data_IF_887537360726
#
_entry.id   IF_887537360726
#
_cell.length_a   1.000
_cell.length_b   1.000
_cell.length_c   1.000
_cell.angle_alpha   90.00
_cell.angle_beta   90.00
_cell.angle_gamma   90.00
#
_symmetry.space_group_name_H-M   'P 1'
#
loop_
_entity.id
_entity.type
_entity.pdbx_description
1 polymer ?
#
# COMPACT_ATOMS: atom_id res chain seq x y z
N UNK A 1 -9.15 -10.98 20.34
CA UNK A 1 -9.01 -12.01 19.50
C UNK A 1 -8.01 -11.65 18.33
N UNK A 2 -6.82 -11.91 17.97
CA UNK A 2 -6.72 -11.84 16.66
C UNK A 2 -6.65 -13.12 15.79
N UNK A 3 -7.82 -13.14 14.81
CA UNK A 3 -8.20 -14.07 14.28
C UNK A 3 -6.87 -13.85 12.70
N UNK A 4 -7.50 -12.47 12.13
CA UNK A 4 -6.83 -12.28 10.98
C UNK A 4 -5.84 -10.44 10.83
N UNK A 5 -4.64 -10.76 10.91
CA UNK A 5 -3.96 -9.63 11.05
C UNK A 5 -3.59 -9.26 9.37
N UNK A 6 -3.70 -10.09 8.67
CA UNK A 6 -3.07 -10.63 7.32
C UNK A 6 -4.02 -10.74 5.82
N UNK A 7 -4.16 -9.75 4.99
CA UNK A 7 -5.41 -10.57 3.60
C UNK A 7 -3.97 -11.68 3.22
N UNK A 8 -5.07 -12.05 2.16
CA UNK A 8 -4.91 -13.26 0.92
C UNK A 8 -3.91 -12.99 -0.05
N UNK A 9 -3.92 -11.64 -0.30
CA UNK A 9 -3.12 -11.13 -1.72
C UNK A 9 -1.88 -11.55 -1.56
N UNK A 10 -0.75 -11.01 -0.85
CA UNK A 10 0.71 -10.76 -0.27
C UNK A 10 0.80 -10.87 1.31
N UNK A 11 -0.08 -11.32 2.08
CA UNK A 11 0.84 -11.17 3.57
C UNK A 11 0.59 -9.85 4.11
N UNK A 12 -0.18 -9.11 3.74
CA UNK A 12 0.03 -7.39 3.87
C UNK A 12 -1.30 -7.59 5.11
N UNK A 13 -1.00 -6.26 5.92
CA UNK A 13 -2.28 -6.40 7.08
C UNK A 13 -3.47 -5.60 6.48
N UNK A 14 -4.83 -6.33 6.68
CA UNK A 14 -5.83 -5.63 6.41
C UNK A 14 -6.07 -4.19 7.14
N UNK A 15 -6.61 -3.57 6.13
CA UNK A 15 -7.17 -1.82 6.66
C UNK A 15 -8.09 -1.77 5.88
N UNK A 16 -8.84 -0.44 7.22
CA UNK A 16 -9.98 -0.19 6.26
C UNK A 16 -11.33 -1.29 6.32
N UNK A 17 -11.27 -2.57 6.70
CA UNK A 17 -12.41 -3.51 6.82
C UNK A 17 -13.26 -3.95 7.93
N UNK A 18 -14.16 -4.40 8.21
CA UNK A 18 -15.06 -4.78 9.02
C UNK A 18 -15.41 -6.11 8.35
N UNK A 19 -15.43 -7.29 9.55
CA UNK A 19 -15.51 -8.57 9.21
C UNK A 19 -17.21 -8.65 10.07
N UNK A 20 -18.19 -8.90 9.58
CA UNK A 20 -19.39 -8.77 10.39
C UNK A 20 -19.42 -10.70 10.57
N UNK A 21 -19.86 -11.37 11.77
CA UNK A 21 -20.33 -12.56 11.53
C UNK A 21 -21.62 -12.84 11.91
N UNK A 22 -22.39 -13.22 11.34
CA UNK A 22 -23.88 -12.94 10.94
C UNK A 22 -24.21 -14.52 11.49
N UNK A 23 -24.09 -15.20 11.37
CA UNK A 23 -24.40 -16.91 12.20
C UNK A 23 -22.71 -18.22 11.41
N UNK A 24 -23.01 -18.65 12.82
CA UNK A 24 -22.14 -19.86 12.93
C UNK A 24 -23.08 -21.17 13.53
N UNK A 25 -22.63 -22.26 12.86
CA UNK A 25 -23.49 -23.46 13.02
C UNK A 25 -21.93 -24.38 13.69
N UNK A 26 -22.19 -24.61 15.02
CA UNK A 26 -21.44 -25.45 15.56
C UNK A 26 -21.24 -26.75 15.70
N UNK A 27 -20.30 -27.39 16.14
CA UNK A 27 -21.05 -29.38 15.91
C UNK A 27 -21.22 -29.52 17.22
N UNK A 28 -22.27 -30.50 17.48
CA UNK A 28 -22.56 -30.85 18.58
C UNK A 28 -21.75 -31.26 19.75
N UNK A 29 -21.09 -31.85 19.27
CA UNK A 29 -19.17 -32.49 20.16
C UNK A 29 -18.55 -31.35 20.01
N UNK A 30 -18.21 -31.19 20.95
CA UNK A 30 -17.12 -30.59 21.82
C UNK A 30 -15.39 -31.14 21.56
N UNK A 31 -15.08 -32.08 21.48
CA UNK A 31 -13.94 -32.30 20.58
C UNK A 31 -13.75 -31.88 19.32
N UNK A 32 -14.76 -31.03 18.39
CA UNK A 32 -14.92 -30.81 17.21
C UNK A 32 -14.68 -29.23 17.48
N UNK A 33 -14.62 -28.45 18.69
CA UNK A 33 -14.79 -26.96 19.00
C UNK A 33 -13.63 -26.63 19.22
N UNK A 34 -12.67 -27.22 19.16
CA UNK A 34 -11.16 -26.75 19.67
C UNK A 34 -10.45 -25.59 18.73
N UNK A 35 -9.84 -24.77 19.01
CA UNK A 35 -9.10 -23.33 18.15
C UNK A 35 -8.57 -24.28 16.43
N UNK A 36 -7.58 -25.26 17.10
CA UNK A 36 -7.24 -26.16 16.41
C UNK A 36 -8.31 -26.28 14.59
N UNK A 37 -8.94 -26.19 14.99
CA UNK A 37 -10.24 -26.62 13.84
C UNK A 37 -11.07 -25.38 13.49
N UNK A 38 -11.77 -24.54 14.54
CA UNK A 38 -12.25 -23.20 14.27
C UNK A 38 -11.54 -22.07 13.60
N UNK A 39 -10.41 -21.53 14.22
CA UNK A 39 -9.21 -21.04 13.68
C UNK A 39 -9.18 -20.89 11.90
N UNK A 40 -8.54 -21.85 11.91
CA UNK A 40 -8.38 -22.64 10.13
C UNK A 40 -9.73 -22.30 9.12
N UNK A 41 -10.46 -22.89 9.85
CA UNK A 41 -12.15 -22.87 9.04
C UNK A 41 -12.33 -21.48 8.90
N UNK A 42 -12.38 -20.42 9.97
CA UNK A 42 -12.91 -19.27 9.97
C UNK A 42 -11.68 -17.95 9.02
N UNK A 43 -10.69 -18.74 9.12
CA UNK A 43 -9.82 -17.86 8.25
C UNK A 43 -9.92 -18.08 7.12
N UNK A 44 -10.19 -18.98 7.00
CA UNK A 44 -10.54 -19.58 5.28
C UNK A 44 -12.06 -18.76 4.76
N UNK A 45 -12.65 -18.73 5.42
CA UNK A 45 -14.33 -17.81 5.14
C UNK A 45 -13.32 -16.57 5.33
N UNK A 46 -13.19 -16.10 6.43
CA UNK A 46 -12.59 -14.37 5.98
C UNK A 46 -11.86 -13.88 4.85
N UNK A 47 -10.67 -15.23 4.34
CA UNK A 47 -10.16 -15.01 3.08
C UNK A 47 -10.82 -14.94 1.75
N UNK A 48 -12.03 -15.78 1.93
CA UNK A 48 -12.99 -16.09 0.77
C UNK A 48 -13.89 -14.48 0.83
N UNK A 49 -14.13 -14.26 2.10
CA UNK A 49 -15.20 -12.96 1.92
C UNK A 49 -14.42 -11.91 1.55
N UNK A 50 -12.90 -11.63 1.96
CA UNK A 50 -11.96 -10.60 1.05
C UNK A 50 -11.94 -10.74 -0.39
N UNK A 51 -11.96 -12.00 -0.58
CA UNK A 51 -11.58 -11.90 -2.02
C UNK A 51 -12.22 -11.29 -2.84
N UNK A 52 -13.82 -11.67 -2.54
CA UNK A 52 -15.45 -11.32 -3.10
C UNK A 52 -15.80 -10.12 -3.37
N UNK A 53 -15.10 -9.33 -1.90
CA UNK A 53 -15.16 -7.82 -1.61
C UNK A 53 -14.20 -6.76 -2.98
N UNK A 54 -14.09 -7.37 -3.48
CA UNK A 54 -13.36 -6.35 -4.00
C UNK A 54 -11.63 -5.42 -3.53
N UNK A 55 -11.13 -6.41 -3.01
CA UNK A 55 -9.92 -6.54 -2.69
C UNK A 55 -8.87 -4.91 -3.18
N UNK A 56 -8.37 -4.16 -2.71
CA UNK A 56 -7.08 -2.92 -3.10
C UNK A 56 -6.40 -3.09 -2.35
N UNK A 57 -5.07 -3.06 -2.94
CA UNK A 57 -3.69 -2.55 -2.04
C UNK A 57 -3.65 -1.04 -1.76
N UNK A 58 -3.35 -1.18 -0.76
CA UNK A 58 -3.06 0.11 -0.12
C UNK A 58 -1.54 0.59 0.28
N UNK A 59 -1.02 1.95 -0.17
CA UNK A 59 0.24 2.28 0.06
C UNK A 59 0.43 3.44 0.74
N UNK A 60 1.58 3.59 2.03
CA UNK A 60 1.21 4.93 2.15
C UNK A 60 2.60 5.87 1.27
N UNK A 61 1.81 7.10 1.71
CA UNK A 61 1.88 8.61 0.74
C UNK A 61 2.78 9.24 1.98
N UNK A 62 3.84 9.66 1.86
CA UNK A 62 4.92 10.44 2.36
C UNK A 62 3.87 12.23 1.92
N UNK A 63 3.97 12.84 2.77
CA UNK A 63 4.13 14.63 2.58
C UNK A 63 5.24 14.49 2.61
N UNK A 64 6.11 15.73 1.27
CA UNK A 64 6.94 16.17 1.07
C UNK A 64 7.26 17.60 0.51
N UNK A 65 7.80 18.25 2.19
CA UNK A 65 8.06 19.89 1.64
C UNK A 65 9.44 19.97 1.38
N UNK A 66 9.73 20.62 0.47
CA UNK A 66 11.31 20.76 -0.32
C UNK A 66 10.96 22.61 -0.20
N UNK A 67 12.46 23.12 0.05
CA UNK A 67 12.82 23.81 0.16
C UNK A 67 13.98 24.44 -0.99
N UNK A 68 13.81 25.23 -1.87
CA UNK A 68 14.85 24.91 -2.91
C UNK A 68 14.98 26.48 -3.62
N UNK A 69 16.07 27.21 -4.30
CA UNK A 69 16.18 28.48 -5.07
C UNK A 69 14.87 28.46 -6.05
N UNK A 70 14.44 29.08 -6.24
CA UNK A 70 13.92 29.67 -7.21
C UNK A 70 13.50 28.92 -9.01
N UNK A 71 15.13 29.30 -8.94
CA UNK A 71 15.33 29.14 -10.41
C UNK A 71 15.63 27.32 -10.48
N UNK A 72 15.41 26.92 -9.60
CA UNK A 72 15.39 25.36 -9.69
C UNK A 72 14.35 24.50 -9.29
N UNK A 73 13.19 25.30 -9.51
CA UNK A 73 11.50 24.78 -8.99
C UNK A 73 11.16 24.08 -10.59
N UNK A 74 11.71 24.34 -11.91
CA UNK A 74 11.45 23.59 -13.25
C UNK A 74 11.65 21.90 -12.57
N UNK A 75 12.70 21.90 -11.97
CA UNK A 75 13.52 20.43 -12.27
C UNK A 75 13.03 19.76 -11.72
N UNK A 76 12.00 20.14 -10.69
CA UNK A 76 11.29 19.74 -9.32
C UNK A 76 10.25 18.30 -10.17
N UNK A 77 9.29 19.14 -11.20
CA UNK A 77 8.36 18.15 -11.76
C UNK A 77 8.43 17.25 -12.66
N UNK A 78 10.03 16.92 -13.10
CA UNK A 78 10.03 15.95 -13.90
C UNK A 78 10.58 14.82 -12.65
N UNK A 79 11.13 15.21 -12.08
CA UNK A 79 11.83 14.39 -10.61
C UNK A 79 10.07 13.99 -10.07
N UNK A 80 9.27 14.70 -10.20
CA UNK A 80 8.04 14.39 -9.23
C UNK A 80 7.62 13.11 -9.50
N UNK A 81 7.05 13.13 -11.39
CA UNK A 81 6.48 12.97 -12.26
C UNK A 81 6.72 11.25 -12.57
N UNK A 82 8.22 11.09 -12.74
CA UNK A 82 9.01 9.63 -12.88
C UNK A 82 9.27 8.91 -11.71
N UNK A 83 8.72 9.61 -10.58
CA UNK A 83 8.43 8.63 -9.09
C UNK A 83 6.77 8.52 -8.27
N UNK A 84 6.14 9.00 -9.28
CA UNK A 84 4.31 9.07 -9.00
C UNK A 84 4.12 10.14 -8.39
N UNK A 85 4.90 11.30 -7.97
CA UNK A 85 4.55 12.24 -6.72
C UNK A 85 3.87 13.05 -7.83
N UNK A 86 3.19 13.98 -6.90
CA UNK A 86 2.03 14.97 -6.90
C UNK A 86 2.40 16.22 -6.54
N UNK A 87 3.09 17.71 -7.43
CA UNK A 87 2.55 18.73 -6.66
C UNK A 87 1.61 19.47 -6.25
N UNK A 88 1.05 19.36 -4.48
CA UNK A 88 0.20 20.51 -4.73
C UNK A 88 0.27 21.66 -4.01
N UNK A 89 1.34 22.12 -3.95
CA UNK A 89 1.10 23.79 -4.04
C UNK A 89 3.19 24.24 -3.40
N UNK A 90 2.98 25.33 -4.62
CA UNK A 90 4.29 26.18 -4.60
C UNK A 90 4.12 27.58 -4.78
N UNK A 91 5.04 27.86 -3.22
CA UNK A 91 5.14 29.67 -2.47
C UNK A 91 6.51 29.70 -2.45
N UNK A 92 5.86 31.27 -2.86
CA UNK A 92 7.52 31.65 -3.02
C UNK A 92 8.01 32.37 -1.43
N UNK A 93 9.19 32.11 -0.71
CA UNK A 93 9.26 32.56 0.16
C UNK A 93 9.71 34.11 0.47
N UNK A 94 8.93 34.55 1.27
CA UNK A 94 9.78 36.37 1.74
C UNK A 94 10.78 36.84 1.86
N UNK A 95 10.95 35.62 2.52
CA UNK A 95 12.71 35.91 2.52
C UNK A 95 14.10 36.30 1.76
N UNK A 96 13.52 36.28 0.39
CA UNK A 96 14.47 35.85 -1.50
C UNK A 96 14.29 35.58 -2.39
N UNK A 97 15.06 34.75 -2.88
CA UNK A 97 15.57 34.08 -3.71
C UNK A 97 15.19 32.47 -3.48
N UNK A 98 13.71 32.11 -2.77
CA UNK A 98 13.55 30.49 -2.46
C UNK A 98 12.31 30.32 -2.59
N UNK A 99 11.88 29.20 -3.05
CA UNK A 99 10.64 28.54 -2.85
C UNK A 99 10.26 27.28 -2.02
N UNK A 100 9.08 27.36 -1.30
CA UNK A 100 9.04 26.08 -0.69
C UNK A 100 7.95 25.44 -2.05
N UNK A 101 7.93 24.16 -2.31
CA UNK A 101 7.28 22.72 -2.22
C UNK A 101 6.86 22.13 -1.56
N UNK A 102 5.16 22.07 -1.55
CA UNK A 102 4.27 20.68 -0.91
C UNK A 102 3.87 20.07 -2.02
N UNK A 103 4.61 18.98 -1.47
CA UNK A 103 3.82 17.64 -2.64
C UNK A 103 4.09 16.41 -1.93
N UNK A 104 3.12 15.20 -2.83
CA UNK A 104 2.63 14.01 -2.49
C UNK A 104 3.92 12.88 -2.86
N UNK A 105 4.32 12.30 -2.35
CA UNK A 105 5.40 11.20 -2.46
C UNK A 105 5.21 9.39 -1.76
N UNK A 106 4.60 8.49 -3.67
CA UNK A 106 4.34 7.24 -2.62
C UNK A 106 5.93 6.90 -1.60
N UNK A 107 5.74 6.26 -0.63
CA UNK A 107 7.13 5.87 -0.05
C UNK A 107 7.44 4.09 -0.63
N UNK A 108 7.05 4.21 -1.56
CA UNK A 108 7.84 2.96 -2.05
C UNK A 108 9.02 3.56 -3.57
N UNK A 109 8.34 4.59 -3.98
CA UNK A 109 9.27 5.44 -4.95
C UNK A 109 9.78 6.39 -3.94
N UNK A 110 10.14 6.65 -3.20
CA UNK A 110 10.90 7.60 -2.35
C UNK A 110 12.21 7.21 -2.19
N UNK A 111 12.70 6.12 -1.99
CA UNK A 111 14.04 5.72 -2.39
C UNK A 111 14.85 6.49 -3.05
N UNK A 112 15.79 7.02 -2.91
CA UNK A 112 17.20 7.47 -3.78
C UNK A 112 16.82 9.08 -4.09
N UNK A 113 15.23 9.42 -3.77
CA UNK A 113 14.67 10.58 -3.89
C UNK A 113 15.48 12.06 -3.36
N UNK A 114 16.09 11.64 -2.47
CA UNK A 114 17.04 13.03 -1.55
C UNK A 114 18.12 12.85 -2.58
N UNK A 115 18.73 11.81 -2.95
CA UNK A 115 19.82 12.06 -3.37
C UNK A 115 19.90 12.71 -4.91
N UNK A 116 18.69 12.09 -5.49
CA UNK A 116 18.46 12.49 -6.84
C UNK A 116 17.99 13.95 -6.79
N UNK A 117 17.00 14.71 -6.10
CA UNK A 117 16.84 16.16 -5.74
C UNK A 117 18.19 16.84 -5.31
N UNK A 118 19.08 16.20 -4.61
CA UNK A 118 20.46 17.04 -4.33
C UNK A 118 21.22 17.05 -5.61
N UNK A 119 21.44 16.20 -6.75
CA UNK A 119 22.03 15.74 -7.89
C UNK A 119 21.36 17.51 -8.92
N UNK A 120 19.99 16.93 -8.50
CA UNK A 120 19.74 18.19 -9.65
C UNK A 120 19.35 19.75 -9.28
N UNK A 121 19.72 20.14 -8.17
CA UNK A 121 19.77 20.94 -7.08
C UNK A 121 21.21 21.36 -7.41
N UNK A 122 21.78 21.01 -7.14
CA UNK A 122 23.53 21.11 -6.91
C UNK A 122 23.46 21.22 -5.17
N UNK A 123 23.00 20.55 -4.64
CA UNK A 123 22.71 20.39 -3.23
C UNK A 123 22.26 21.36 -2.07
N UNK A 124 21.51 21.96 -3.36
CA UNK A 124 20.91 23.42 -2.35
C UNK A 124 19.72 23.19 -1.73
N UNK A 125 18.66 22.10 -2.45
CA UNK A 125 17.55 21.75 -1.95
C UNK A 125 17.75 21.52 -0.20
N UNK A 126 16.59 21.59 0.33
CA UNK A 126 16.01 20.62 1.75
C UNK A 126 15.03 20.03 1.28
N UNK A 127 14.92 18.58 2.49
CA UNK A 127 13.13 18.14 1.66
C UNK A 127 12.55 17.66 3.32
N UNK A 128 11.92 17.60 3.88
CA UNK A 128 11.18 17.06 4.47
C UNK A 128 10.52 15.86 4.25
N UNK A 129 10.47 14.93 4.65
CA UNK A 129 9.38 13.64 4.36
C UNK A 129 8.81 13.12 5.61
N UNK A 130 7.20 13.32 5.35
CA UNK A 130 6.59 12.81 6.69
C UNK A 130 5.20 12.06 6.27
N UNK A 131 4.66 11.59 7.00
CA UNK A 131 3.82 10.64 6.82
C UNK A 131 2.36 11.08 6.49
N UNK A 132 2.02 11.00 5.35
CA UNK A 132 0.75 12.00 5.19
C UNK A 132 -0.70 10.70 5.25
N UNK A 133 -0.74 9.93 4.55
CA UNK A 133 -2.00 8.76 4.61
C UNK A 133 -1.62 7.63 3.58
N UNK A 134 -2.56 6.84 3.35
CA UNK A 134 -2.89 5.51 2.81
C UNK A 134 -4.07 6.10 1.53
N UNK A 135 -3.19 5.64 0.70
CA UNK A 135 -3.57 5.65 -0.73
C UNK A 135 -4.02 4.19 -1.55
N UNK A 136 -4.74 4.18 -2.00
CA UNK A 136 -5.46 2.84 -3.27
C UNK A 136 -4.17 3.00 -4.40
N UNK A 137 -3.61 1.57 -4.26
CA UNK A 137 -2.49 1.79 -5.27
C UNK A 137 -3.57 1.51 -7.14
N UNK A 138 -3.15 2.26 -8.01
CA UNK A 138 -4.06 2.23 -8.74
C UNK A 138 -4.40 0.77 -9.26
N UNK A 139 -5.06 0.48 -10.26
CA UNK A 139 -5.56 -0.74 -10.67
C UNK A 139 -6.20 -1.94 -9.98
N UNK A 140 -6.77 -2.78 -10.72
CA UNK A 140 -6.84 -4.00 -9.37
C UNK A 140 -6.27 -5.63 -9.33
N UNK A 141 -5.61 -5.73 -8.30
CA UNK A 141 -4.91 -6.33 -7.96
C UNK A 141 -4.81 -7.89 -8.56
N UNK A 142 -6.23 -8.53 -8.40
CA UNK A 142 -6.43 -9.13 -9.11
C UNK A 142 -6.40 -9.14 -10.46
N UNK A 143 -6.17 -8.31 -11.48
CA UNK A 143 -6.50 -8.48 -12.95
C UNK A 143 -4.80 -8.63 -13.33
N UNK A 144 -4.77 -9.28 -14.37
CA UNK A 144 -3.42 -9.67 -14.68
C UNK A 144 -2.89 -8.38 -16.01
N UNK A 145 -1.59 -7.70 -15.90
CA UNK A 145 -1.11 -6.78 -16.43
C UNK A 145 -1.49 -5.66 -16.09
N UNK A 146 -2.23 -5.06 -14.41
CA UNK A 146 -2.68 -3.98 -13.34
C UNK A 146 -1.39 -3.32 -12.95
N UNK A 147 -1.00 -2.39 -12.55
CA UNK A 147 0.00 -1.82 -11.57
C UNK A 147 -0.05 -2.53 -10.25
N UNK A 148 -1.44 -2.37 -9.82
CA UNK A 148 -1.41 -3.17 -8.19
C UNK A 148 -1.14 -4.90 -8.16
N UNK A 149 -1.24 -5.16 -9.74
CA UNK A 149 -1.30 -6.47 -9.61
C UNK A 149 0.16 -7.25 -9.43
N UNK A 150 1.13 -6.12 -10.36
CA UNK A 150 2.45 -6.13 -10.45
C UNK A 150 3.43 -6.06 -9.25
N UNK A 151 2.80 -4.92 -8.59
CA UNK A 151 2.80 -4.71 -6.68
C UNK A 151 2.66 -6.04 -6.01
N UNK A 152 1.49 -6.44 -6.00
CA UNK A 152 1.39 -7.64 -5.42
C UNK A 152 2.08 -8.70 -5.55
N UNK A 153 2.74 -9.40 -6.90
CA UNK A 153 3.53 -10.13 -7.46
C UNK A 153 4.55 -9.81 -6.76
N UNK A 154 5.20 -8.47 -6.72
CA UNK A 154 7.02 -8.27 -6.18
C UNK A 154 6.47 -8.42 -4.62
N UNK A 155 5.81 -8.47 -4.30
CA UNK A 155 5.69 -8.48 -2.79
C UNK A 155 5.65 -10.25 -2.35
N UNK A 156 4.85 -10.82 -3.07
CA UNK A 156 4.95 -11.98 -2.89
C UNK A 156 6.20 -12.76 -3.39
N UNK A 157 6.78 -12.60 -4.19
CA UNK A 157 8.10 -13.42 -4.57
C UNK A 157 9.22 -12.78 -3.52
N UNK A 158 9.09 -11.20 -2.73
CA UNK A 158 9.87 -10.95 -1.55
C UNK A 158 9.95 -11.71 -0.28
N UNK A 159 8.71 -11.88 -0.41
CA UNK A 159 7.94 -12.98 0.97
C UNK A 159 8.09 -14.43 0.72
N UNK A 160 8.66 -15.05 -0.15
CA UNK A 160 8.77 -16.31 -0.48
C UNK A 160 6.72 -17.04 -0.51
N UNK A 161 6.78 -16.29 -0.86
CA UNK A 161 4.76 -17.23 -1.19
C UNK A 161 4.88 -17.11 -2.68
N UNK A 162 3.65 -18.53 -2.85
CA UNK A 162 3.76 -18.99 -4.21
C UNK A 162 3.00 -17.35 -5.65
N UNK A 163 3.84 -17.71 -5.74
CA UNK A 163 3.20 -16.28 -7.19
C UNK A 163 2.21 -16.55 -7.65
N UNK A 164 1.09 -17.62 -7.98
CA UNK A 164 -0.24 -17.74 -7.95
C UNK A 164 -0.62 -17.37 -7.05
N UNK A 165 -1.93 -16.25 -7.08
CA UNK A 165 -2.99 -15.46 -6.42
C UNK A 165 -3.78 -16.44 -6.13
N UNK A 166 -4.23 -16.47 -4.66
CA UNK A 166 -5.23 -18.03 -4.09
C UNK A 166 -6.74 -17.20 -4.98
N UNK A 167 -7.25 -18.19 -5.61
CA UNK A 167 -8.40 -18.46 -5.69
C UNK A 167 -10.06 -19.06 -5.01
N UNK A 168 -10.87 -18.45 -4.99
CA UNK A 168 -11.91 -18.32 -4.06
C UNK A 168 -12.18 -20.07 -4.05
N UNK A 169 -11.66 -20.83 -4.59
CA UNK A 169 -11.61 -22.34 -5.00
C UNK A 169 -10.98 -22.85 -3.79
N UNK A 170 -9.78 -22.63 -3.12
CA UNK A 170 -8.92 -22.69 -2.63
C UNK A 170 -9.73 -22.38 -1.05
N UNK A 171 -10.82 -21.96 -0.78
CA UNK A 171 -11.45 -21.70 0.18
C UNK A 171 -12.77 -21.83 0.60
N UNK A 172 -12.90 -22.55 -0.53
CA UNK A 172 -14.28 -23.01 -0.55
C UNK A 172 -14.21 -24.90 0.03
N UNK A 173 -15.10 -25.34 0.82
CA UNK A 173 -14.99 -26.60 1.33
C UNK A 173 -15.78 -27.56 -0.13
N UNK A 174 -14.64 -28.21 -0.71
CA UNK A 174 -15.13 -29.62 -1.02
C UNK A 174 -15.99 -30.12 -0.88
N UNK A 175 -17.41 -29.99 -0.89
CA UNK A 175 -18.52 -30.86 -0.31
C UNK A 175 -18.15 -32.13 -1.14
#
# INVERSE_FOLDING_TARGET
MRIIITGPLCDEPLRGVRLNLEDVTLHADAIHRGGGQIIPTMRSVLFASVLTANPRLLEPIFKAEIQLPREKTSSIYGLMSQRRGEVKNVEDLASGNRTKIEATLPVADSFGFVEELRGVTSGTAFVSLSFSHWQVVPGNPLEVGSFAYDVVMKIRKRKDLKLELPKLENYNDKL
#
